data_IF_041649219205
#
_entry.id   IF_041649219205
#
_cell.length_a   1.000
_cell.length_b   1.000
_cell.length_c   1.000
_cell.angle_alpha   90.00
_cell.angle_beta   90.00
_cell.angle_gamma   90.00
#
_symmetry.space_group_name_H-M   'P 1'
#
loop_
_entity.id
_entity.type
_entity.pdbx_description
1 polymer ?
#
# COMPACT_ATOMS: atom_id res chain seq x y z
N UNK A 1 4.65 -8.05 -12.33
CA UNK A 1 5.28 -7.17 -12.74
C UNK A 1 4.91 -5.56 -11.73
N UNK A 2 6.17 -5.64 -11.07
CA UNK A 2 5.97 -4.09 -10.09
C UNK A 2 5.88 -2.86 -10.91
N UNK A 3 4.62 -2.45 -11.22
CA UNK A 3 4.11 -1.56 -11.73
C UNK A 3 3.45 -0.08 -11.27
N UNK A 4 3.20 0.59 -11.80
CA UNK A 4 2.01 1.77 -10.77
C UNK A 4 0.75 0.77 -10.69
N UNK A 5 -0.28 0.23 -11.73
CA UNK A 5 -0.83 -0.71 -11.32
C UNK A 5 -1.16 -1.20 -10.16
N UNK A 6 -0.10 -1.99 -9.74
CA UNK A 6 -0.19 -2.84 -8.71
C UNK A 6 0.23 -1.96 -7.11
N UNK A 7 0.66 -0.75 -7.53
CA UNK A 7 1.20 0.10 -6.29
C UNK A 7 -0.28 0.62 -6.09
N UNK A 8 -1.06 1.15 -7.08
CA UNK A 8 -2.58 1.76 -6.88
C UNK A 8 -3.53 0.69 -6.76
N UNK A 9 -3.51 -0.65 -6.52
CA UNK A 9 -4.14 -1.57 -5.92
C UNK A 9 -3.80 -1.97 -5.08
N UNK A 10 -2.63 -1.96 -4.37
CA UNK A 10 -2.56 -2.33 -3.30
C UNK A 10 -2.72 -0.75 -1.90
N UNK A 11 -2.68 0.16 -2.43
CA UNK A 11 -3.25 1.74 -1.86
C UNK A 11 -4.85 1.17 -1.56
N UNK A 12 -5.49 0.85 -2.83
CA UNK A 12 -6.66 0.39 -2.78
C UNK A 12 -7.06 -0.37 -1.52
N UNK A 13 -6.51 -1.35 -1.33
CA UNK A 13 -7.06 -2.76 -0.73
C UNK A 13 -6.65 -2.09 0.95
N UNK A 14 -5.72 -1.51 0.92
CA UNK A 14 -5.36 -0.61 2.70
C UNK A 14 -6.76 0.13 2.50
N UNK A 15 -7.30 1.18 1.61
CA UNK A 15 -8.26 2.11 2.07
C UNK A 15 -9.87 1.49 1.93
N UNK A 16 -9.64 0.78 1.13
CA UNK A 16 -11.10 -0.07 1.10
C UNK A 16 -11.45 -0.90 2.60
N UNK A 17 -10.64 -1.02 2.85
CA UNK A 17 -10.24 -2.00 4.68
C UNK A 17 -11.10 -1.60 5.24
N UNK A 18 -10.30 -0.03 5.35
CA UNK A 18 -10.06 1.30 6.30
C UNK A 18 -11.92 1.53 6.34
N UNK A 19 -12.33 1.76 4.68
CA UNK A 19 -13.95 2.01 4.74
C UNK A 19 -14.75 1.31 4.98
N UNK A 20 -14.57 -0.28 4.97
CA UNK A 20 -15.35 -1.38 5.54
C UNK A 20 -15.26 -1.23 7.47
N UNK A 21 -14.38 -0.92 7.98
CA UNK A 21 -14.37 -0.42 9.44
C UNK A 21 -14.19 0.43 9.84
N UNK A 22 -14.99 1.40 8.62
CA UNK A 22 -15.73 2.86 9.06
C UNK A 22 -14.58 3.69 10.33
N UNK A 23 -12.51 3.51 9.92
CA UNK A 23 -12.02 3.87 10.35
C UNK A 23 -11.16 4.74 9.34
N UNK A 24 -12.04 5.12 8.28
CA UNK A 24 -11.09 5.95 7.08
C UNK A 24 -10.22 7.18 7.96
N UNK A 25 -9.45 7.38 7.49
CA UNK A 25 -8.76 8.20 8.06
C UNK A 25 -8.53 9.78 7.23
N UNK A 26 -9.07 10.97 8.61
CA UNK A 26 -9.26 12.28 7.74
C UNK A 26 -7.53 12.72 7.02
N UNK A 27 -6.75 12.02 7.13
CA UNK A 27 -5.35 12.51 6.99
C UNK A 27 -4.23 11.28 6.67
N UNK A 28 -3.58 11.09 5.55
CA UNK A 28 -2.45 9.52 5.41
C UNK A 28 -1.77 10.75 4.97
N UNK A 29 -0.15 10.07 5.63
CA UNK A 29 0.55 10.45 5.05
C UNK A 29 1.54 8.93 4.39
N UNK A 30 1.38 9.07 3.31
CA UNK A 30 2.57 8.32 2.43
C UNK A 30 3.84 8.42 1.54
N UNK A 31 4.70 7.99 2.53
CA UNK A 31 6.60 7.28 2.40
C UNK A 31 6.84 6.52 1.28
N UNK A 32 7.14 6.80 -0.04
CA UNK A 32 7.59 6.05 -0.72
C UNK A 32 9.05 6.26 -1.49
N UNK A 33 9.57 5.27 -2.09
CA UNK A 33 10.85 5.77 -3.24
C UNK A 33 10.61 6.73 -4.17
N UNK A 34 11.91 7.14 -4.49
CA UNK A 34 11.74 7.96 -6.03
C UNK A 34 11.28 7.36 -7.59
N UNK A 35 10.94 5.75 -7.17
CA UNK A 35 11.05 5.09 -8.58
C UNK A 35 9.74 5.78 -9.49
N UNK A 36 10.43 5.94 -10.28
CA UNK A 36 9.42 6.53 -10.95
C UNK A 36 8.77 5.53 -12.14
N UNK A 37 8.70 4.45 -12.27
CA UNK A 37 7.91 3.22 -12.53
C UNK A 37 6.45 2.85 -12.01
N UNK A 38 6.49 2.68 -10.49
CA UNK A 38 5.84 3.04 -9.34
C UNK A 38 5.08 4.25 -8.83
N UNK A 39 6.01 4.74 -8.35
CA UNK A 39 4.95 6.19 -7.61
C UNK A 39 5.53 7.35 -8.13
N UNK A 40 6.71 7.61 -8.86
CA UNK A 40 6.86 9.32 -9.06
C UNK A 40 6.86 9.57 -11.03
N UNK A 41 5.06 9.26 -10.97
CA UNK A 41 4.20 9.59 -12.21
C UNK A 41 3.15 10.11 -12.59
N UNK A 42 2.76 10.64 -13.16
CA UNK A 42 1.53 11.67 -13.39
C UNK A 42 -0.04 10.39 -13.30
N UNK A 43 0.56 8.87 -13.59
CA UNK A 43 -0.87 8.09 -13.35
C UNK A 43 -1.23 7.90 -11.81
N UNK A 44 -0.18 8.02 -10.65
CA UNK A 44 -0.12 7.47 -8.88
C UNK A 44 -0.47 8.76 -8.91
N UNK A 45 0.03 10.00 -9.38
CA UNK A 45 -0.51 11.27 -8.87
C UNK A 45 -1.82 11.68 -9.28
N UNK A 46 -2.45 11.19 -10.32
CA UNK A 46 -4.12 11.00 -10.69
C UNK A 46 -5.13 9.84 -9.62
N UNK A 47 -4.38 8.83 -9.36
CA UNK A 47 -4.99 8.33 -8.83
C UNK A 47 -4.85 8.45 -7.54
N UNK A 48 -4.09 9.27 -6.32
CA UNK A 48 -4.16 9.28 -5.30
C UNK A 48 -5.30 10.63 -5.46
N UNK A 49 -5.38 11.81 -6.31
CA UNK A 49 -6.43 12.56 -6.29
C UNK A 49 -7.46 12.14 -6.62
N UNK A 50 -8.14 11.16 -7.27
CA UNK A 50 -9.16 10.46 -7.09
C UNK A 50 -9.30 9.30 -5.77
N UNK A 51 -8.37 8.93 -4.67
CA UNK A 51 -8.56 8.42 -3.76
C UNK A 51 -9.10 9.72 -2.39
N UNK A 52 -8.46 10.13 -2.56
CA UNK A 52 -8.56 11.92 -1.95
C UNK A 52 -10.10 12.01 -1.54
N UNK A 53 -10.56 12.40 -2.75
CA UNK A 53 -12.38 12.16 -3.33
C UNK A 53 -13.10 11.57 -2.60
N UNK A 54 -12.53 10.40 -2.80
CA UNK A 54 -13.30 8.89 -2.68
C UNK A 54 -13.72 8.64 -1.01
N UNK A 55 -12.88 8.87 -0.56
CA UNK A 55 -12.66 8.65 0.84
C UNK A 55 -12.69 9.98 1.59
N UNK A 56 -12.80 10.98 0.91
CA UNK A 56 -12.70 12.19 1.79
C UNK A 56 -11.47 12.67 2.72
N UNK A 57 -10.02 11.86 2.09
CA UNK A 57 -9.12 11.69 3.09
C UNK A 57 -8.14 13.09 2.48
N UNK A 58 -6.52 13.65 3.27
CA UNK A 58 -5.95 14.15 2.61
C UNK A 58 -5.03 13.15 2.75
N UNK A 59 -4.35 13.20 1.49
CA UNK A 59 -3.15 12.57 1.31
C UNK A 59 -2.11 13.87 1.42
N UNK A 60 -0.69 13.12 2.50
CA UNK A 60 0.42 13.89 1.61
C UNK A 60 1.71 12.62 1.52
N UNK A 61 2.14 12.93 0.50
CA UNK A 61 3.04 12.18 0.07
C UNK A 61 4.65 12.41 -0.25
N UNK A 62 5.13 12.13 0.37
CA UNK A 62 6.62 12.26 0.79
C UNK A 62 7.41 11.27 -0.03
N UNK A 63 8.87 11.29 -0.41
CA UNK A 63 9.41 11.00 -0.97
C UNK A 63 10.96 10.42 -0.34
N UNK A 64 11.51 9.34 0.26
CA UNK A 64 12.98 9.26 0.63
C UNK A 64 14.02 9.47 -0.45
N UNK A 65 14.79 10.10 0.30
CA UNK A 65 16.14 10.80 -0.46
C UNK A 65 16.41 9.43 -0.83
N UNK A 66 17.71 9.03 -2.03
CA UNK A 66 18.05 8.07 -2.51
C UNK A 66 18.96 7.54 -1.67
N UNK A 67 18.54 6.00 -1.36
CA UNK A 67 19.25 5.60 -0.61
C UNK A 67 19.15 5.71 0.97
N UNK A 68 18.34 6.52 1.34
CA UNK A 68 17.92 6.92 3.05
C UNK A 68 16.55 6.41 3.45
N UNK A 69 16.29 5.21 2.42
CA UNK A 69 15.12 4.36 3.17
C UNK A 69 14.91 3.78 4.58
N UNK A 70 15.87 4.17 5.14
CA UNK A 70 15.83 3.62 6.65
C UNK A 70 14.71 4.18 7.55
N UNK A 71 14.06 3.24 7.19
CA UNK A 71 11.95 4.01 7.96
C UNK A 71 11.75 2.65 9.14
N UNK A 72 11.01 2.96 9.89
CA UNK A 72 9.98 2.06 10.36
C UNK A 72 9.12 1.29 9.49
N UNK A 73 9.34 0.98 8.20
CA UNK A 73 8.55 0.07 7.31
C UNK A 73 10.26 -0.80 6.48
N UNK A 74 11.63 -0.38 6.67
CA UNK A 74 12.53 -1.21 6.46
C UNK A 74 12.53 -2.22 7.87
N UNK A 75 12.38 -1.92 8.87
CA UNK A 75 12.31 -2.50 10.13
C UNK A 75 11.35 -3.80 9.68
N UNK A 76 9.91 -3.40 9.80
CA UNK A 76 9.01 -4.22 9.48
C UNK A 76 9.58 -5.35 8.84
N UNK A 77 9.61 -4.71 7.49
CA UNK A 77 10.15 -5.91 6.28
C UNK A 77 11.18 -7.07 6.85
N UNK A 78 12.21 -6.30 7.06
CA UNK A 78 13.11 -7.16 8.09
C UNK A 78 13.01 -8.06 8.95
N UNK A 79 12.21 -7.73 10.05
CA UNK A 79 11.51 -8.22 11.25
C UNK A 79 10.27 -9.63 10.86
N UNK A 80 9.91 -9.27 9.89
CA UNK A 80 9.18 -10.46 9.27
C UNK A 80 9.97 -11.49 8.66
N UNK A 81 11.39 -11.30 7.47
CA UNK A 81 11.90 -11.91 6.72
C UNK A 81 12.61 -12.91 7.94
N UNK A 82 13.19 -12.20 8.98
CA UNK A 82 13.92 -12.67 10.10
C UNK A 82 12.48 -13.43 10.65
N UNK A 83 11.81 -13.40 10.84
CA UNK A 83 10.86 -14.12 11.62
C UNK A 83 10.69 -15.94 10.76
N UNK A 84 10.38 -15.29 9.75
CA UNK A 84 9.81 -16.83 8.64
C UNK A 84 10.79 -17.51 9.01
N UNK A 85 12.43 -17.10 8.45
CA UNK A 85 13.70 -17.43 8.03
C UNK A 85 13.99 -18.64 9.50
N UNK A 86 13.43 -17.72 10.93
CA UNK A 86 13.62 -18.59 12.14
C UNK A 86 12.67 -19.45 12.09
N UNK A 87 11.52 -19.50 11.67
CA UNK A 87 10.09 -20.81 11.74
C UNK A 87 11.25 -22.12 10.47
N UNK A 88 11.17 -21.65 9.32
CA UNK A 88 11.57 -22.43 8.15
C UNK A 88 13.02 -23.33 9.08
N UNK A 89 13.66 -22.76 9.90
CA UNK A 89 14.67 -23.40 10.70
C UNK A 89 14.29 -24.33 11.66
N UNK A 90 13.33 -23.78 12.17
CA UNK A 90 12.27 -25.02 12.91
C UNK A 90 11.96 -25.93 12.18
N UNK A 91 12.20 -25.69 11.41
CA UNK A 91 10.92 -27.11 10.59
C UNK A 91 10.02 -27.33 9.79
N UNK A 92 9.40 -25.30 10.01
CA UNK A 92 7.88 -25.09 9.74
C UNK A 92 7.94 -25.00 7.87
N UNK A 93 7.46 -25.78 7.16
CA UNK A 93 7.31 -25.67 5.93
C UNK A 93 6.56 -24.56 4.96
N UNK A 94 7.60 -23.55 5.15
CA UNK A 94 6.60 -22.40 3.70
C UNK A 94 7.29 -22.50 2.83
N UNK A 95 6.61 -23.24 1.94
CA UNK A 95 7.11 -23.30 0.48
C UNK A 95 6.69 -22.54 -0.59
N UNK A 96 5.31 -21.64 -0.22
CA UNK A 96 4.88 -20.69 -0.91
C UNK A 96 4.28 -19.81 -1.13
N UNK A 97 3.53 -18.35 -1.73
CA UNK A 97 3.55 -17.34 -1.00
C UNK A 97 2.37 -17.30 -0.64
N UNK A 98 1.21 -18.39 -0.89
CA UNK A 98 0.41 -19.05 0.67
C UNK A 98 0.40 -19.43 1.48
N UNK A 99 1.75 -20.11 2.05
CA UNK A 99 2.31 -20.78 2.97
C UNK A 99 2.88 -19.56 4.15
N UNK A 100 3.44 -18.65 3.09
CA UNK A 100 3.60 -17.23 3.91
C UNK A 100 2.92 -16.67 4.36
N UNK A 101 2.03 -16.07 3.50
CA UNK A 101 0.77 -15.30 3.57
C UNK A 101 0.00 -15.88 5.16
N UNK A 102 -0.59 -17.01 5.28
CA UNK A 102 -0.66 -17.93 6.27
C UNK A 102 -0.43 -17.84 7.69
N UNK A 103 0.97 -17.98 7.27
CA UNK A 103 1.99 -17.78 8.65
C UNK A 103 2.34 -16.71 8.85
N UNK A 104 2.18 -15.20 8.35
CA UNK A 104 2.05 -13.64 8.62
C UNK A 104 0.99 -14.06 9.14
N UNK A 105 -0.01 -14.38 9.07
CA UNK A 105 -1.59 -14.08 9.64
C UNK A 105 -1.60 -14.44 11.10
N UNK A 106 -1.22 -16.05 11.12
CA UNK A 106 -1.48 -16.73 12.18
C UNK A 106 -0.52 -16.17 13.40
N UNK A 107 0.68 -15.83 13.03
CA UNK A 107 1.83 -15.53 13.72
C UNK A 107 2.27 -14.54 14.14
N UNK A 108 2.29 -13.72 13.32
CA UNK A 108 2.59 -12.14 12.96
C UNK A 108 1.72 -10.78 12.94
N UNK A 109 0.50 -11.43 13.32
CA UNK A 109 -0.92 -10.52 13.21
C UNK A 109 -0.34 -9.80 14.43
N UNK A 110 -0.67 -10.74 15.62
CA UNK A 110 -0.61 -9.18 16.43
C UNK A 110 0.69 -9.87 17.64
N UNK A 111 1.34 -8.71 18.12
CA UNK A 111 2.30 -8.39 18.70
C UNK A 111 2.12 -7.83 20.34
N UNK A 112 2.59 -8.89 21.41
CA UNK A 112 2.03 -8.01 23.04
C UNK A 112 3.91 -7.69 23.11
N UNK A 113 4.05 -6.65 22.71
CA UNK A 113 5.21 -5.82 23.52
C UNK A 113 5.14 -5.96 25.38
N UNK A 114 6.82 -5.88 25.50
CA UNK A 114 6.95 -6.00 26.97
C UNK A 114 6.50 -4.77 27.66
N UNK A 115 5.80 -3.83 27.13
CA UNK A 115 5.31 -2.63 27.42
C UNK A 115 3.62 -2.91 28.00
N UNK A 116 3.29 -3.96 27.49
CA UNK A 116 1.26 -4.62 27.17
C UNK A 116 0.85 -3.27 26.30
N UNK A 117 1.39 -3.07 25.30
CA UNK A 117 1.25 -2.73 24.04
C UNK A 117 1.04 -3.52 23.05
N UNK A 118 -0.28 -3.90 22.67
CA UNK A 118 -0.58 -5.01 21.89
C UNK A 118 -0.91 -4.13 20.22
N UNK A 119 0.43 -4.73 19.48
CA UNK A 119 -0.15 -3.78 18.05
C UNK A 119 -0.33 -4.89 17.02
N UNK A 120 -1.80 -4.56 16.41
CA UNK A 120 -2.56 -5.66 15.17
C UNK A 120 -1.53 -5.14 14.41
N UNK A 121 -1.54 -5.84 13.09
CA UNK A 121 -0.40 -6.09 11.63
C UNK A 121 -1.68 -6.76 11.01
N UNK A 122 -1.79 -6.14 9.96
CA UNK A 122 -2.58 -6.65 8.84
C UNK A 122 -1.66 -7.02 7.36
N UNK A 123 -2.54 -8.51 7.51
CA UNK A 123 -1.34 -9.05 5.90
C UNK A 123 -2.55 -8.71 4.74
N UNK A 124 -2.54 -8.50 4.03
CA UNK A 124 -3.25 -8.91 2.53
C UNK A 124 -2.35 -9.59 1.41
N UNK A 125 -2.76 -10.77 1.09
CA UNK A 125 -2.54 -11.60 -0.13
C UNK A 125 -3.30 -10.54 -1.78
N UNK A 126 -2.28 -10.40 -2.17
CA UNK A 126 -2.99 -10.09 -3.70
C UNK A 126 -2.05 -10.90 -4.88
N UNK A 127 -3.36 -11.12 -5.81
CA UNK A 127 -2.71 -12.36 -6.65
C UNK A 127 -2.46 -11.56 -7.95
N UNK A 128 -2.18 -12.27 -8.66
CA UNK A 128 -1.66 -11.47 -10.01
C UNK A 128 -3.34 -11.39 -11.08
N UNK A 129 -4.34 -12.01 -10.69
CA UNK A 129 -5.63 -12.13 -10.91
C UNK A 129 -6.33 -10.82 -10.21
N UNK A 130 -5.94 -10.37 -9.12
CA UNK A 130 -6.72 -9.17 -8.48
C UNK A 130 -5.90 -7.80 -9.38
N UNK A 131 -4.89 -8.00 -9.61
CA UNK A 131 -3.82 -7.01 -10.53
C UNK A 131 -4.18 -6.91 -11.91
N UNK A 132 -4.79 -7.87 -12.60
CA UNK A 132 -4.92 -7.86 -14.01
C UNK A 132 -6.89 -7.30 -13.97
N UNK A 133 -7.52 -7.90 -12.76
CA UNK A 133 -9.15 -7.45 -13.00
C UNK A 133 -8.97 -5.44 -12.28
N UNK A 134 -8.11 -4.94 -11.47
CA UNK A 134 -8.00 -3.85 -11.49
C UNK A 134 -7.44 -2.70 -12.49
N UNK A 135 -6.57 -3.34 -12.88
CA UNK A 135 -6.30 -2.83 -14.08
C UNK A 135 -7.13 -2.33 -15.61
N UNK A 136 -7.97 -3.80 -15.21
CA UNK A 136 -9.00 -3.69 -16.53
C UNK A 136 -10.22 -2.89 -15.62
N UNK A 137 -10.34 -2.54 -14.59
CA UNK A 137 -11.53 -1.95 -14.13
C UNK A 137 -10.74 -0.29 -13.88
N UNK A 138 -9.60 0.12 -13.85
CA UNK A 138 -9.03 1.84 -14.24
C UNK A 138 -9.04 2.14 -15.63
N UNK A 139 -9.10 0.66 -16.50
CA UNK A 139 -8.66 1.32 -18.21
C UNK A 139 -10.17 1.95 -18.66
N UNK A 140 -11.39 0.95 -17.75
CA UNK A 140 -12.91 1.29 -18.22
C UNK A 140 -13.45 2.65 -17.36
N UNK A 141 -12.65 2.72 -16.28
CA UNK A 141 -12.87 4.83 -15.45
C UNK A 141 -12.56 6.05 -16.52
N UNK A 142 -11.30 5.62 -17.11
CA UNK A 142 -10.66 6.62 -18.26
C UNK A 142 -11.45 6.92 -19.35
N UNK A 143 -11.54 5.06 -19.66
CA UNK A 143 -12.74 5.43 -20.98
C UNK A 143 -14.18 6.32 -20.72
N UNK A 144 -14.67 6.23 -19.65
CA UNK A 144 -15.85 6.78 -19.19
C UNK A 144 -15.66 8.88 -18.97
N UNK A 145 -14.56 8.50 -18.47
CA UNK A 145 -14.33 10.24 -17.82
C UNK A 145 -13.60 10.95 -18.98
N UNK A 146 -12.95 10.23 -19.94
CA UNK A 146 -12.85 10.95 -21.41
C UNK A 146 -13.87 11.55 -22.00
N UNK A 147 -15.36 11.47 -22.10
CA UNK A 147 -16.64 12.21 -21.93
C UNK A 147 -17.09 13.55 -20.89
N UNK A 148 -16.41 13.41 -20.19
CA UNK A 148 -16.55 14.93 -19.43
C UNK A 148 -15.86 15.77 -18.95
N UNK A 149 -16.20 17.19 -19.53
CA UNK A 149 -15.44 18.41 -19.23
C UNK A 149 -14.56 18.82 -18.63
N UNK A 150 -13.48 19.05 -19.00
CA UNK A 150 -12.05 19.12 -18.01
C UNK A 150 -12.33 20.82 -17.21
N UNK A 151 -12.87 20.73 -16.35
CA UNK A 151 -12.59 22.10 -15.71
C UNK A 151 -12.58 21.87 -14.00
N UNK A 152 -11.60 21.23 -13.26
CA UNK A 152 -11.52 22.07 -12.21
C UNK A 152 -9.75 21.98 -11.57
N UNK A 153 -9.43 22.72 -11.43
CA UNK A 153 -7.83 23.46 -11.21
C UNK A 153 -7.73 22.65 -9.90
N UNK A 154 -7.04 21.84 -9.70
CA UNK A 154 -6.55 21.24 -8.41
C UNK A 154 -4.89 21.78 -7.95
N UNK A 155 -5.22 23.02 -6.62
CA UNK A 155 -4.16 22.76 -6.32
C UNK A 155 -3.72 22.25 -5.34
N UNK A 156 -2.10 21.47 -5.96
CA UNK A 156 -1.21 20.51 -5.22
C UNK A 156 0.22 21.47 -4.93
N UNK A 157 -0.03 21.75 -3.70
CA UNK A 157 1.49 21.99 -3.15
C UNK A 157 2.50 21.06 -2.97
N UNK A 158 3.15 21.04 -3.48
CA UNK A 158 4.82 20.06 -3.19
C UNK A 158 5.62 20.27 -2.39
N UNK A 159 5.85 20.17 -1.19
CA UNK A 159 6.56 20.63 -0.12
C UNK A 159 7.75 19.96 0.02
N UNK A 160 9.10 19.73 -0.74
CA UNK A 160 10.07 19.24 -0.57
C UNK A 160 11.37 19.85 0.51
N UNK A 161 11.23 18.84 1.59
CA UNK A 161 11.84 19.30 2.70
C UNK A 161 13.19 18.36 2.66
#
# INVERSE_FOLDING_TARGET
>A
DHDVGFAQLCMATVMDKKESEDTVPERVRLWTDGGRAHFKNFQMLKYMATLARRYGTKFWWCFFQSCHGKGMHDGAGAWIKAAVARACLAGVGIASVEDFFHFCRQFLSTNTSRSNFTSERHFYLITIADAAMFRASMHAQVTCTSNLNPTLHTQLSCNTV
#
